data_IF_578847427428
#
_entry.id   IF_578847427428
#
_cell.length_a   1.000
_cell.length_b   1.000
_cell.length_c   1.000
_cell.angle_alpha   90.00
_cell.angle_beta   90.00
_cell.angle_gamma   90.00
#
_symmetry.space_group_name_H-M   'P 1'
#
loop_
_entity.id
_entity.type
_entity.pdbx_description
1 polymer ?
#
# COMPACT_ATOMS: atom_id res chain seq x y z
N UNK A 1 4.09 -9.01 -24.04
CA UNK A 1 3.03 -9.47 -23.92
C UNK A 1 2.15 -8.93 -22.71
N UNK A 2 1.40 -8.02 -23.15
CA UNK A 2 0.80 -7.64 -22.28
C UNK A 2 -0.81 -8.10 -22.09
N UNK A 3 -0.45 -8.51 -20.60
CA UNK A 3 -1.47 -9.47 -20.53
C UNK A 3 -2.53 -7.69 -19.99
N UNK A 4 -3.79 -8.18 -20.74
CA UNK A 4 -5.00 -6.88 -20.50
C UNK A 4 -5.61 -7.04 -19.38
N UNK A 5 -4.95 -6.54 -18.57
CA UNK A 5 -5.07 -5.73 -16.90
C UNK A 5 -6.32 -5.06 -16.88
N UNK A 6 -7.83 -5.54 -16.86
CA UNK A 6 -8.53 -4.90 -16.87
C UNK A 6 -8.60 -3.86 -16.07
N UNK A 7 -9.75 -3.18 -16.22
CA UNK A 7 -9.94 -1.51 -16.01
C UNK A 7 -9.48 -1.62 -14.88
N UNK A 8 -10.02 -2.00 -13.94
CA UNK A 8 -9.64 -2.30 -12.05
C UNK A 8 -8.37 -2.00 -11.71
N UNK A 9 -7.52 -2.98 -12.44
CA UNK A 9 -6.03 -3.07 -12.47
C UNK A 9 -5.07 -1.69 -12.96
N UNK A 10 -5.47 -1.68 -14.47
CA UNK A 10 -5.13 -0.49 -15.35
C UNK A 10 -5.36 0.89 -13.83
N UNK A 11 -6.10 0.86 -13.70
CA UNK A 11 -6.70 2.09 -12.45
C UNK A 11 -5.88 2.04 -11.08
N UNK A 12 -5.87 1.51 -10.88
CA UNK A 12 -5.04 1.01 -9.20
C UNK A 12 -3.09 1.20 -9.74
N UNK A 13 -2.72 0.82 -10.99
CA UNK A 13 -1.44 1.38 -11.19
C UNK A 13 -1.00 2.56 -11.59
N UNK A 14 -2.01 3.05 -11.99
CA UNK A 14 -2.26 4.91 -11.97
C UNK A 14 -1.91 5.55 -10.67
N UNK A 15 -3.03 4.98 -9.78
CA UNK A 15 -3.19 5.37 -8.38
C UNK A 15 -1.42 5.53 -7.39
N UNK A 16 -0.88 4.00 -8.14
CA UNK A 16 0.59 3.80 -7.50
C UNK A 16 1.49 4.51 -8.37
N UNK A 17 1.30 4.40 -9.45
CA UNK A 17 2.59 5.74 -9.86
C UNK A 17 2.79 7.06 -9.65
N UNK A 18 0.66 7.81 -9.72
CA UNK A 18 0.69 8.96 -8.67
C UNK A 18 0.98 9.17 -7.42
N UNK A 19 0.74 8.16 -6.36
CA UNK A 19 1.64 8.30 -4.95
C UNK A 19 3.19 8.13 -5.08
N UNK A 20 3.88 7.64 -6.17
CA UNK A 20 5.24 7.10 -6.66
C UNK A 20 6.03 8.49 -6.67
N UNK A 21 5.08 9.51 -7.71
CA UNK A 21 5.83 10.87 -8.27
C UNK A 21 5.12 11.57 -7.41
N UNK A 22 4.45 12.00 -6.53
CA UNK A 22 4.42 13.03 -5.86
C UNK A 22 5.31 12.91 -4.64
N UNK A 23 5.73 14.11 -4.64
CA UNK A 23 6.96 14.31 -3.72
C UNK A 23 6.02 15.39 -2.77
N UNK A 24 5.38 14.74 -1.61
CA UNK A 24 4.66 15.63 -0.13
C UNK A 24 4.26 15.32 0.94
N UNK A 25 4.16 15.71 1.74
CA UNK A 25 3.97 15.28 3.20
C UNK A 25 2.03 14.61 3.23
N UNK A 26 1.66 15.17 2.50
CA UNK A 26 0.30 14.70 2.62
C UNK A 26 -0.38 13.78 1.59
N UNK A 27 0.78 13.38 0.43
CA UNK A 27 0.73 12.07 -0.34
C UNK A 27 0.98 10.95 0.28
N UNK A 28 2.43 10.90 1.25
CA UNK A 28 2.52 9.72 2.26
C UNK A 28 1.09 9.38 3.25
N UNK A 29 0.55 10.79 4.13
CA UNK A 29 -0.47 10.49 4.62
C UNK A 29 -1.48 10.05 3.61
N UNK A 30 -1.96 10.23 2.55
CA UNK A 30 -3.16 9.36 1.79
C UNK A 30 -2.58 8.28 1.29
N UNK A 31 -1.30 7.84 1.13
CA UNK A 31 -1.13 6.43 0.92
C UNK A 31 -1.02 5.66 2.08
N UNK A 32 -0.51 5.77 3.30
CA UNK A 32 -0.90 5.26 4.66
C UNK A 32 -2.13 5.33 4.96
N UNK A 33 -2.79 6.12 4.80
CA UNK A 33 -4.51 5.92 4.82
C UNK A 33 -5.19 4.68 3.45
N UNK A 34 -4.75 4.81 2.57
CA UNK A 34 -4.92 3.81 1.49
C UNK A 34 -4.07 2.60 1.54
N UNK A 35 -3.07 2.27 2.53
CA UNK A 35 -2.33 0.65 2.77
C UNK A 35 -3.15 0.53 3.90
N UNK A 36 -3.52 1.05 5.09
CA UNK A 36 -4.59 1.03 5.95
C UNK A 36 -5.57 -0.02 5.72
N UNK A 37 -6.16 0.94 4.75
CA UNK A 37 -7.55 0.37 4.17
C UNK A 37 -7.88 -0.75 3.42
N UNK A 38 -6.72 -0.98 2.14
CA UNK A 38 -6.40 -2.49 2.01
C UNK A 38 -5.77 -3.69 2.72
N UNK A 39 -5.42 -2.92 3.62
CA UNK A 39 -4.19 -3.92 4.63
C UNK A 39 -5.98 -4.63 5.51
N UNK A 40 -6.54 -3.85 5.90
CA UNK A 40 -8.32 -4.07 6.77
C UNK A 40 -8.71 -5.40 5.78
N UNK A 41 -8.72 -5.11 4.57
CA UNK A 41 -9.52 -5.78 3.51
C UNK A 41 -8.72 -7.25 3.59
N UNK A 42 -7.34 -7.00 3.53
CA UNK A 42 -6.05 -8.59 3.73
C UNK A 42 -6.62 -9.10 4.79
N UNK A 43 -6.91 -8.69 6.19
CA UNK A 43 -7.08 -9.23 7.19
C UNK A 43 -7.91 -9.84 7.21
N UNK A 44 -9.57 -9.26 6.62
CA UNK A 44 -10.65 -9.94 6.47
C UNK A 44 -10.74 -11.71 6.09
N UNK A 45 -9.57 -11.55 5.43
CA UNK A 45 -9.25 -13.34 4.70
C UNK A 45 -8.78 -14.28 5.64
N UNK A 46 -9.59 -15.38 5.23
CA UNK A 46 -9.63 -16.50 6.42
C UNK A 46 -7.54 -16.77 6.57
N UNK A 47 -7.09 -16.34 5.72
CA UNK A 47 -5.44 -16.83 5.64
C UNK A 47 -4.52 -15.90 6.48
N UNK A 48 -5.31 -14.58 6.74
CA UNK A 48 -4.63 -13.29 7.51
C UNK A 48 -5.54 -12.96 8.22
N UNK A 49 -4.93 -13.78 9.89
CA UNK A 49 -5.44 -13.24 10.81
C UNK A 49 -5.16 -12.13 11.72
N UNK A 50 -5.03 -12.23 12.84
CA UNK A 50 -4.65 -10.99 13.94
C UNK A 50 -3.37 -11.36 14.02
N UNK A 51 -3.09 -12.01 14.05
CA UNK A 51 -1.49 -12.67 14.35
C UNK A 51 -0.67 -12.23 13.13
N UNK A 52 -1.11 -11.96 11.87
CA UNK A 52 -0.27 -11.54 10.45
C UNK A 52 0.03 -10.19 10.94
N UNK A 53 1.18 -10.09 10.33
CA UNK A 53 2.38 -8.87 10.63
C UNK A 53 1.51 -7.46 10.23
N UNK A 54 0.82 -7.91 9.17
CA UNK A 54 0.14 -6.25 8.78
C UNK A 54 -0.90 -5.88 9.60
N UNK A 55 -1.54 -6.74 10.67
CA UNK A 55 -2.14 -6.11 11.51
C UNK A 55 -1.79 -4.84 12.52
N UNK A 56 -0.59 -5.00 12.67
CA UNK A 56 0.47 -4.37 13.37
C UNK A 56 0.87 -2.77 12.08
N UNK A 57 1.15 -3.51 11.39
CA UNK A 57 0.82 -2.31 10.42
C UNK A 57 -0.37 -0.98 10.09
N UNK A 58 -1.56 -2.10 10.05
CA UNK A 58 -2.58 -1.25 9.95
C UNK A 58 -2.39 -0.44 11.29
N UNK A 59 -2.55 -0.97 12.36
CA UNK A 59 -2.55 -0.10 13.79
C UNK A 59 -1.86 0.48 13.84
N UNK A 60 -0.63 0.73 13.33
CA UNK A 60 0.55 1.75 13.29
C UNK A 60 0.20 2.85 12.04
N UNK A 61 -0.81 2.21 11.01
CA UNK A 61 -0.74 3.28 10.41
C UNK A 61 -1.77 4.42 10.79
N UNK A 62 -2.81 2.96 11.69
CA UNK A 62 -3.81 4.34 12.07
C UNK A 62 -3.90 5.47 13.41
N UNK A 63 -2.21 4.81 14.10
CA UNK A 63 -1.52 5.77 14.87
C UNK A 63 -1.15 7.09 14.75
N UNK A 64 -0.72 6.76 13.27
CA UNK A 64 0.04 7.91 12.32
C UNK A 64 -0.72 8.63 11.95
N UNK A 65 -1.89 8.38 11.52
CA UNK A 65 -2.98 9.06 10.93
C UNK A 65 -3.65 10.09 11.62
N UNK A 66 -4.02 9.45 13.06
CA UNK A 66 -4.77 9.78 14.06
C UNK A 66 -3.98 10.97 14.91
N UNK A 67 -2.35 10.46 15.28
CA UNK A 67 -1.52 11.63 15.43
C UNK A 67 -0.23 11.56 14.73
N UNK A 68 -0.46 12.79 13.98
CA UNK A 68 0.99 12.61 12.95
C UNK A 68 2.33 13.23 13.91
N UNK A 69 3.02 12.60 13.75
CA UNK A 69 4.61 12.87 14.90
C UNK A 69 5.69 12.27 13.71
N UNK A 70 6.65 12.69 13.89
CA UNK A 70 7.73 11.70 13.61
C UNK A 70 7.67 10.07 14.28
N UNK A 71 7.69 10.24 15.75
CA UNK A 71 7.23 9.28 16.24
C UNK A 71 6.35 7.82 15.61
N UNK A 72 5.34 8.81 15.17
CA UNK A 72 4.71 7.41 14.91
C UNK A 72 4.83 6.81 13.26
N UNK A 73 5.17 8.08 12.81
CA UNK A 73 5.88 7.80 11.48
C UNK A 73 6.85 6.55 11.39
N UNK A 74 8.01 7.00 12.04
CA UNK A 74 9.01 5.75 12.22
C UNK A 74 8.03 4.43 12.42
N UNK A 75 7.65 4.34 13.60
CA UNK A 75 6.81 3.33 13.77
C UNK A 75 5.91 2.80 13.07
N UNK A 76 5.32 3.39 12.25
CA UNK A 76 4.40 2.91 10.84
C UNK A 76 5.20 2.33 9.91
N UNK A 77 6.59 3.42 9.92
CA UNK A 77 7.24 2.49 8.62
C UNK A 77 8.24 1.36 9.06
N UNK A 78 8.33 0.93 10.51
CA UNK A 78 8.93 -0.11 10.67
C UNK A 78 8.35 -1.26 11.13
N UNK A 79 7.10 -1.19 11.65
CA UNK A 79 5.76 -2.04 11.24
C UNK A 79 5.83 -2.45 9.28
N UNK A 80 5.53 -1.11 8.56
CA UNK A 80 5.26 -1.51 7.36
C UNK A 80 6.33 -2.43 6.63
N UNK A 81 7.42 -2.28 6.91
CA UNK A 81 8.61 -2.93 6.65
C UNK A 81 8.70 -4.53 6.44
N UNK A 82 8.41 -4.66 8.27
CA UNK A 82 8.17 -6.29 8.66
C UNK A 82 7.08 -6.52 7.88
N UNK A 83 5.87 -6.21 7.35
CA UNK A 83 5.20 -6.76 6.71
C UNK A 83 5.04 -7.15 5.09
N UNK A 84 6.46 -6.89 4.90
CA UNK A 84 6.67 -6.87 3.51
C UNK A 84 5.98 -8.67 2.78
N UNK A 85 5.72 -8.64 1.56
CA UNK A 85 5.04 -7.78 0.73
C UNK A 85 4.13 -6.70 1.30
N UNK A 86 3.07 -7.08 2.33
CA UNK A 86 2.30 -6.04 2.44
C UNK A 86 1.98 -4.91 2.92
N UNK A 87 3.03 -3.83 3.24
CA UNK A 87 3.69 -3.20 3.68
C UNK A 87 4.32 -1.63 3.18
N UNK A 88 3.82 -0.55 3.04
CA UNK A 88 5.11 0.34 2.52
C UNK A 88 6.40 0.89 3.14
N UNK A 89 6.81 0.00 3.72
CA UNK A 89 7.90 0.29 4.15
C UNK A 89 9.16 -0.18 3.46
N UNK A 90 10.22 -0.50 3.90
CA UNK A 90 11.72 -0.36 2.93
C UNK A 90 11.16 -1.33 2.44
N UNK A 91 10.46 -2.45 2.26
CA UNK A 91 10.41 -3.24 1.26
C UNK A 91 10.28 -2.75 -0.40
N UNK A 92 11.17 -3.13 -0.87
CA UNK A 92 10.68 -2.84 -2.47
C UNK A 92 9.54 -3.76 -3.39
N UNK A 93 8.71 -3.15 -3.44
CA UNK A 93 7.91 -3.92 -4.28
C UNK A 93 7.36 -3.04 -5.42
N UNK A 94 8.83 -3.69 -6.57
CA UNK A 94 8.00 -2.70 -7.99
C UNK A 94 6.52 -3.39 -8.49
N UNK A 95 6.03 -2.48 -9.34
CA UNK A 95 5.21 -2.80 -9.47
C UNK A 95 4.89 -3.83 -11.26
N UNK A 96 4.72 -4.46 -11.58
CA UNK A 96 4.82 -5.36 -13.17
C UNK A 96 4.85 -4.64 -14.02
N UNK A 97 5.73 -4.69 -14.89
CA UNK A 97 5.82 -3.65 -16.08
C UNK A 97 6.59 -2.29 -15.62
N UNK A 98 7.28 -1.81 -14.11
CA UNK A 98 8.71 -0.95 -14.10
C UNK A 98 9.81 -1.49 -15.22
N UNK A 99 10.79 -1.04 -15.73
CA UNK A 99 11.54 -0.91 -16.11
C UNK A 99 12.82 -1.11 -15.16
N UNK A 100 12.51 -0.16 -13.62
CA UNK A 100 13.71 -0.31 -12.70
C UNK A 100 13.14 0.49 -11.60
N UNK A 101 13.70 0.86 -10.35
CA UNK A 101 12.93 1.04 -9.08
C UNK A 101 12.90 2.82 -9.06
N UNK A 102 12.73 3.12 -10.27
CA UNK A 102 12.32 4.72 -10.76
C UNK A 102 11.31 5.28 -10.33
N UNK A 103 11.06 6.46 -10.30
CA UNK A 103 9.92 7.07 -9.99
C UNK A 103 8.62 6.73 -10.49
N UNK A 104 7.94 6.32 -10.13
CA UNK A 104 6.10 5.52 -10.76
C UNK A 104 6.18 4.34 -10.26
N UNK A 105 7.42 3.02 -10.08
CA UNK A 105 7.80 1.98 -9.99
C UNK A 105 7.13 1.63 -8.84
N UNK A 106 6.64 2.58 -7.34
CA UNK A 106 6.00 2.20 -6.29
C UNK A 106 7.14 1.77 -5.50
N UNK A 107 8.41 1.40 -5.72
CA UNK A 107 9.15 0.77 -4.73
C UNK A 107 9.91 2.19 -4.11
N UNK A 108 9.74 3.35 -4.13
CA UNK A 108 10.31 4.29 -3.40
C UNK A 108 9.47 4.89 -2.51
N UNK A 109 8.29 4.22 -2.47
CA UNK A 109 7.40 5.24 -1.77
C UNK A 109 6.21 4.07 -0.92
N UNK A 110 6.90 2.55 -1.28
CA UNK A 110 6.12 1.76 -1.37
C UNK A 110 4.36 1.49 -1.57
N UNK A 111 4.31 2.09 -2.20
CA UNK A 111 2.49 1.99 -3.02
C UNK A 111 2.52 0.72 -3.54
N UNK A 112 3.85 0.17 -4.43
CA UNK A 112 3.82 -1.25 -4.71
C UNK A 112 2.82 -2.17 -3.99
N UNK A 113 3.08 -2.36 -2.53
CA UNK A 113 2.07 -2.71 -1.29
C UNK A 113 0.43 -2.97 -2.15
N UNK A 114 0.35 -1.77 -2.43
CA UNK A 114 -1.27 -2.05 -2.77
C UNK A 114 -1.36 -2.65 -3.80
N UNK A 115 -0.69 -3.16 -4.97
CA UNK A 115 -0.46 -4.04 -5.69
C UNK A 115 -0.62 -5.55 -5.46
N UNK A 116 0.28 -6.15 -4.19
CA UNK A 116 0.36 -6.84 -3.72
C UNK A 116 -1.01 -7.36 -3.28
N UNK A 117 -1.37 -6.26 -2.31
CA UNK A 117 -2.96 -7.00 -1.53
C UNK A 117 -4.14 -7.02 -2.62
N UNK A 118 -3.52 -6.78 -3.93
CA UNK A 118 -4.64 -6.53 -4.88
C UNK A 118 -4.66 -8.07 -5.92
N UNK A 119 -3.66 -8.81 -5.61
CA UNK A 119 -2.80 -9.85 -6.05
C UNK A 119 -3.75 -11.07 -4.79
N UNK A 120 -4.62 -10.55 -4.26
CA UNK A 120 -5.14 -11.13 -2.43
C UNK A 120 -6.46 -11.14 -3.39
N UNK A 121 -6.90 -9.96 -2.96
CA UNK A 121 -8.48 -9.11 -2.50
C UNK A 121 -8.69 -8.77 -3.97
N UNK A 122 -8.50 -8.80 -4.86
CA UNK A 122 -8.46 -8.35 -6.39
C UNK A 122 -8.51 -6.74 -6.46
N UNK A 123 -8.02 -6.06 -7.61
CA UNK A 123 -7.93 -5.16 -7.84
C UNK A 123 -9.38 -3.76 -7.49
N UNK A 124 -10.32 -4.27 -7.70
CA UNK A 124 -11.80 -3.57 -7.49
C UNK A 124 -12.01 -3.18 -6.34
N UNK A 125 -11.60 -4.64 -4.94
CA UNK A 125 -11.95 -4.12 -3.84
C UNK A 125 -11.04 -3.47 -3.30
N UNK A 126 -9.59 -3.19 -3.72
CA UNK A 126 -8.39 -2.21 -3.20
C UNK A 126 -8.94 -0.57 -3.69
N UNK A 127 -9.13 -0.69 -4.68
CA UNK A 127 -9.69 0.82 -5.57
C UNK A 127 -11.06 1.45 -4.72
N UNK A 128 -11.66 0.50 -4.59
CA UNK A 128 -13.07 0.50 -3.61
C UNK A 128 -12.97 0.65 -2.24
N UNK A 129 -12.22 0.40 -1.68
CA UNK A 129 -11.41 0.78 -0.40
C UNK A 129 -10.60 2.10 -0.31
N UNK A 130 -9.74 2.41 -1.06
CA UNK A 130 -9.13 3.46 -0.93
C UNK A 130 -10.16 4.93 -1.45
N UNK A 131 -10.97 4.66 -2.10
CA UNK A 131 -11.74 5.89 -2.56
C UNK A 131 -13.05 5.85 -1.72
N UNK A 132 -13.36 5.06 -0.82
CA UNK A 132 -14.40 5.70 0.20
C UNK A 132 -14.09 6.38 1.10
N UNK A 133 -14.64 7.85 1.29
CA UNK A 133 -14.24 8.36 2.43
C UNK A 133 -14.54 8.78 3.12
#
# INVERSE_FOLDING_TARGET
>A
MDRDDGPARHGLRRLIFWFDTVDHEWAARALTRAVARAGRLLLARPEFGPEHPVAVTVAAAEAYLSHPSERNRLRYFAAATRSYPYGAGEGCYRVEGAADCGPGSGCRTGAGTLERIADVVGADAVRGAVHRR
#
